data_IF_779317109727
#
_entry.id   IF_779317109727
#
_cell.length_a   1.000
_cell.length_b   1.000
_cell.length_c   1.000
_cell.angle_alpha   90.00
_cell.angle_beta   90.00
_cell.angle_gamma   90.00
#
_symmetry.space_group_name_H-M   'P 1'
#
loop_
_entity.id
_entity.type
_entity.pdbx_description
1 polymer ?
#
# COMPACT_ATOMS: atom_id res chain seq x y z
N UNK A 1 16.34 -8.15 4.07
CA UNK A 1 17.35 -9.43 2.94
C UNK A 1 18.48 -9.13 2.93
N UNK A 2 19.18 -9.64 3.46
CA UNK A 2 20.83 -9.77 3.26
C UNK A 2 21.00 -9.51 1.85
N UNK A 3 22.10 -9.05 1.39
CA UNK A 3 22.89 -9.16 0.08
C UNK A 3 24.27 -10.15 0.27
N UNK A 4 24.88 -11.20 -0.18
CA UNK A 4 25.96 -11.57 -0.41
C UNK A 4 26.49 -11.16 -2.21
N UNK A 5 27.59 -10.94 -2.19
CA UNK A 5 28.33 -10.80 -4.07
C UNK A 5 28.55 -12.48 -4.38
N UNK A 6 28.17 -12.58 -5.86
CA UNK A 6 28.26 -14.11 -6.10
C UNK A 6 28.72 -13.66 -7.56
N UNK A 7 29.32 -14.94 -8.03
CA UNK A 7 30.11 -15.39 -9.36
C UNK A 7 28.70 -16.24 -10.08
N UNK A 8 27.65 -15.66 -10.87
CA UNK A 8 26.82 -16.46 -11.51
C UNK A 8 27.75 -16.45 -13.32
N UNK A 9 26.97 -17.16 -14.15
CA UNK A 9 27.71 -18.17 -15.45
C UNK A 9 27.93 -16.85 -16.34
N UNK A 10 28.07 -15.40 -16.11
CA UNK A 10 28.57 -14.49 -16.66
C UNK A 10 29.50 -13.94 -15.37
N UNK A 11 30.58 -12.97 -16.48
CA UNK A 11 31.28 -12.05 -15.68
C UNK A 11 30.82 -10.79 -14.38
N UNK A 12 30.92 -11.52 -12.96
CA UNK A 12 30.12 -10.45 -11.98
C UNK A 12 30.98 -9.26 -11.90
N UNK A 13 30.39 -8.22 -11.72
CA UNK A 13 30.97 -6.67 -11.71
C UNK A 13 30.45 -6.72 -9.86
N UNK A 14 31.18 -5.64 -9.80
CA UNK A 14 31.13 -5.49 -7.88
C UNK A 14 29.77 -4.82 -7.45
N UNK A 15 28.66 -4.90 -8.62
CA UNK A 15 27.42 -4.28 -8.15
C UNK A 15 26.80 -5.45 -8.00
N UNK A 16 27.05 -6.94 -8.83
CA UNK A 16 26.43 -8.09 -8.95
C UNK A 16 26.38 -8.64 -7.54
N UNK A 17 24.89 -8.46 -7.14
CA UNK A 17 24.56 -9.37 -5.79
C UNK A 17 23.19 -9.98 -5.91
N UNK A 18 23.27 -11.11 -5.70
CA UNK A 18 21.92 -11.93 -5.80
C UNK A 18 20.70 -12.01 -4.30
N UNK A 19 20.28 -12.71 -3.88
CA UNK A 19 19.26 -13.20 -3.03
C UNK A 19 19.47 -14.00 -1.80
N UNK A 20 19.08 -14.09 -0.74
CA UNK A 20 19.71 -15.21 0.29
C UNK A 20 19.04 -16.43 0.26
N UNK A 21 17.63 -16.42 -0.39
CA UNK A 21 17.06 -17.31 -0.83
C UNK A 21 17.11 -18.28 -1.73
N UNK A 22 18.89 -17.80 -2.57
CA UNK A 22 19.31 -18.91 -3.61
C UNK A 22 20.20 -20.15 -2.99
N UNK A 23 20.12 -19.50 -2.03
CA UNK A 23 21.49 -20.34 -1.38
C UNK A 23 20.44 -21.20 -0.09
N UNK A 24 21.01 -22.51 0.26
CA UNK A 24 20.73 -23.43 0.99
C UNK A 24 21.19 -23.03 2.56
N UNK A 25 20.10 -23.42 3.40
CA UNK A 25 20.44 -23.00 5.25
C UNK A 25 22.60 -23.59 5.29
N UNK A 26 22.50 -24.50 4.59
CA UNK A 26 24.25 -25.00 4.63
C UNK A 26 25.25 -24.61 4.31
N UNK A 27 24.72 -23.94 3.01
CA UNK A 27 25.77 -22.76 2.79
C UNK A 27 26.06 -21.59 3.43
N UNK A 28 25.35 -21.24 4.05
CA UNK A 28 26.03 -20.22 5.54
C UNK A 28 26.88 -20.81 6.34
N UNK A 29 28.14 -20.15 6.66
CA UNK A 29 28.69 -19.77 7.28
C UNK A 29 27.91 -18.83 8.52
N UNK A 30 27.99 -19.59 10.21
CA UNK A 30 27.57 -18.87 11.08
C UNK A 30 27.90 -18.60 12.20
N UNK A 31 29.89 -19.29 11.90
CA UNK A 31 30.11 -19.01 13.26
C UNK A 31 31.18 -18.51 13.48
N UNK A 32 30.83 -17.30 13.31
CA UNK A 32 31.05 -15.72 13.46
C UNK A 32 29.75 -14.63 13.85
N UNK A 33 30.63 -13.68 14.41
CA UNK A 33 29.77 -12.83 14.28
C UNK A 33 28.92 -12.03 13.52
N UNK A 34 29.41 -12.43 12.14
CA UNK A 34 28.35 -12.20 10.40
C UNK A 34 28.08 -13.47 10.24
N UNK A 35 27.04 -13.61 9.56
CA UNK A 35 26.86 -14.81 8.42
C UNK A 35 27.26 -14.22 7.03
N UNK A 36 27.70 -15.48 6.02
CA UNK A 36 28.82 -15.36 5.69
C UNK A 36 28.11 -16.80 4.47
N UNK A 37 28.48 -16.82 3.17
CA UNK A 37 27.98 -17.77 2.49
C UNK A 37 29.73 -18.56 2.15
N UNK A 38 29.93 -19.99 2.63
CA UNK A 38 31.23 -20.52 2.07
C UNK A 38 31.47 -20.27 0.56
N UNK A 39 32.79 -20.35 0.74
CA UNK A 39 33.51 -20.43 -0.32
C UNK A 39 33.54 -21.29 -1.05
N UNK A 40 33.41 -21.26 -2.48
CA UNK A 40 33.22 -21.63 -3.77
C UNK A 40 31.55 -22.65 -3.68
N UNK A 41 30.73 -21.96 -2.84
CA UNK A 41 29.48 -22.86 -3.36
C UNK A 41 28.34 -21.92 -4.14
N UNK A 42 27.73 -22.57 -5.07
CA UNK A 42 26.92 -21.90 -5.47
C UNK A 42 25.29 -21.59 -5.81
N UNK A 43 25.18 -20.49 -5.80
CA UNK A 43 23.33 -20.54 -5.87
C UNK A 43 22.77 -21.23 -6.52
N UNK A 44 21.79 -22.34 -5.67
CA UNK A 44 21.06 -23.09 -6.51
C UNK A 44 19.74 -23.55 -6.35
N UNK A 45 19.24 -22.74 -4.89
CA UNK A 45 18.41 -22.54 -5.30
C UNK A 45 17.24 -21.35 -6.05
N UNK A 46 17.27 -21.91 -7.75
CA UNK A 46 17.00 -20.93 -8.59
C UNK A 46 15.73 -21.34 -8.52
N UNK A 47 14.39 -20.71 -8.25
CA UNK A 47 13.02 -21.04 -8.91
C UNK A 47 13.02 -20.10 -9.49
N UNK A 48 13.15 -20.63 -10.92
CA UNK A 48 12.82 -19.82 -12.06
C UNK A 48 11.32 -19.80 -12.54
N UNK A 49 10.69 -19.33 -11.83
CA UNK A 49 8.57 -18.81 -12.15
C UNK A 49 9.38 -18.72 -13.66
N UNK A 50 9.01 -19.64 -14.44
CA UNK A 50 8.95 -19.50 -15.71
C UNK A 50 8.28 -18.28 -16.79
N UNK A 51 8.18 -17.02 -16.54
CA UNK A 51 7.66 -16.05 -17.37
C UNK A 51 7.60 -16.45 -18.89
N UNK A 52 6.42 -17.34 -18.98
CA UNK A 52 5.49 -17.69 -20.44
C UNK A 52 6.10 -19.06 -20.75
N UNK A 53 5.17 -19.93 -20.78
CA UNK A 53 4.50 -20.94 -21.36
C UNK A 53 3.75 -22.24 -20.65
N UNK A 54 2.11 -22.29 -20.55
CA UNK A 54 1.51 -23.36 -20.81
C UNK A 54 1.01 -24.11 -19.55
N UNK A 55 -0.32 -24.10 -19.15
CA UNK A 55 -1.11 -24.61 -18.29
C UNK A 55 -0.71 -26.34 -18.23
N UNK A 56 -0.21 -26.88 -17.10
CA UNK A 56 -0.39 -28.26 -16.41
C UNK A 56 -1.06 -27.71 -14.92
N UNK A 57 -1.90 -28.08 -14.47
CA UNK A 57 -2.20 -28.20 -12.79
C UNK A 57 -2.32 -30.08 -13.05
N UNK A 58 -2.27 -30.44 -11.45
CA UNK A 58 -2.09 -30.31 -10.59
C UNK A 58 -1.08 -31.21 -9.92
N UNK A 59 -0.25 -30.60 -8.84
CA UNK A 59 0.14 -31.59 -7.08
C UNK A 59 -0.58 -30.35 -6.18
N UNK A 60 -1.15 -30.74 -5.16
CA UNK A 60 -1.49 -30.21 -3.91
C UNK A 60 -0.41 -30.50 -2.63
N UNK A 61 -0.14 -29.68 -2.09
CA UNK A 61 0.43 -29.47 -0.47
C UNK A 61 2.10 -30.19 -0.53
N UNK A 62 3.49 -28.32 -0.90
CA UNK A 62 3.28 -27.77 0.10
C UNK A 62 3.61 -26.23 -0.33
N UNK A 63 3.92 -25.36 0.59
CA UNK A 63 4.71 -24.27 0.73
C UNK A 63 3.87 -23.07 0.08
N UNK A 64 2.96 -22.49 1.09
CA UNK A 64 2.48 -21.12 1.02
C UNK A 64 4.05 -19.71 1.24
N UNK A 65 5.38 -20.27 0.79
CA UNK A 65 6.32 -19.83 0.29
C UNK A 65 6.72 -18.96 -0.65
N UNK A 66 5.95 -19.62 -1.82
CA UNK A 66 6.19 -18.89 -3.16
C UNK A 66 5.34 -17.29 -3.27
N UNK A 67 4.80 -16.49 -2.27
CA UNK A 67 4.41 -15.84 -1.82
C UNK A 67 4.93 -14.53 -1.63
N UNK A 68 5.64 -14.49 -0.68
CA UNK A 68 6.92 -14.05 0.18
C UNK A 68 8.10 -13.98 -0.50
N UNK A 69 8.38 -14.72 -1.70
CA UNK A 69 9.90 -14.94 -2.25
C UNK A 69 9.84 -13.31 -3.48
N UNK A 70 8.96 -12.90 -3.67
CA UNK A 70 8.48 -12.04 -4.60
C UNK A 70 9.17 -10.47 -3.62
N UNK A 71 8.45 -10.16 -2.57
CA UNK A 71 8.67 -9.06 -1.72
C UNK A 71 9.48 -8.80 -1.53
N UNK A 72 10.71 -9.44 -1.14
CA UNK A 72 12.05 -8.88 -1.05
C UNK A 72 13.12 -8.58 -1.98
N UNK A 73 12.57 -8.61 -2.76
CA UNK A 73 13.12 -8.39 -4.04
C UNK A 73 13.15 -6.40 -4.64
N UNK A 74 13.34 -5.68 -3.75
CA UNK A 74 12.76 -4.21 -3.89
C UNK A 74 13.20 -3.62 -4.89
N UNK A 75 14.56 -4.25 -5.28
CA UNK A 75 15.30 -3.85 -6.61
C UNK A 75 14.63 -4.55 -8.15
N UNK A 76 13.80 -5.20 -8.06
CA UNK A 76 13.04 -5.77 -9.07
C UNK A 76 11.94 -4.69 -9.43
N UNK A 77 11.65 -3.58 -8.36
CA UNK A 77 10.36 -2.71 -8.86
C UNK A 77 10.54 -1.60 -9.97
N UNK A 78 10.07 -1.75 -10.85
CA UNK A 78 10.58 -0.76 -12.38
C UNK A 78 10.53 0.68 -11.52
N UNK A 79 11.29 1.38 -11.53
CA UNK A 79 11.13 2.90 -11.47
C UNK A 79 9.78 3.33 -11.74
N UNK A 80 9.43 3.21 -13.42
CA UNK A 80 8.63 3.99 -14.05
C UNK A 80 7.09 3.67 -13.26
N UNK A 81 6.77 2.30 -12.95
CA UNK A 81 5.65 1.76 -12.50
C UNK A 81 5.25 2.66 -11.25
N UNK A 82 6.82 2.68 -10.25
CA UNK A 82 6.23 3.35 -8.70
C UNK A 82 6.78 4.60 -8.85
N UNK A 83 6.93 5.11 -9.50
CA UNK A 83 6.83 6.97 -10.25
C UNK A 83 5.41 6.98 -10.62
N UNK A 84 4.61 6.37 -11.64
CA UNK A 84 3.28 5.94 -11.93
C UNK A 84 2.28 6.04 -10.82
N UNK A 85 2.61 5.00 -9.83
CA UNK A 85 1.81 4.77 -8.71
C UNK A 85 1.42 6.09 -7.62
N UNK A 86 2.84 6.80 -7.37
CA UNK A 86 2.77 7.52 -6.99
C UNK A 86 2.20 8.75 -6.89
N UNK A 87 2.28 9.20 -8.53
CA UNK A 87 1.53 10.06 -9.19
C UNK A 87 -0.31 10.20 -8.75
N UNK A 88 -0.42 8.68 -9.61
CA UNK A 88 -2.09 8.72 -9.33
C UNK A 88 -2.51 8.61 -8.01
N UNK A 89 -1.67 8.05 -7.01
CA UNK A 89 -1.64 8.62 -5.19
C UNK A 89 -1.66 10.20 -5.16
N UNK A 90 -1.12 10.33 -5.73
CA UNK A 90 -1.05 12.16 -5.32
C UNK A 90 -2.18 12.90 -5.59
N UNK A 91 -2.69 12.59 -7.18
CA UNK A 91 -3.60 12.63 -7.88
C UNK A 91 -4.87 12.66 -7.05
N UNK A 92 -5.52 11.43 -6.66
CA UNK A 92 -6.24 11.19 -5.82
C UNK A 92 -6.14 11.69 -4.44
N UNK A 93 -5.41 12.01 -4.06
CA UNK A 93 -5.06 12.99 -2.88
C UNK A 93 -5.81 13.89 -2.70
N UNK A 94 -5.39 14.74 -3.94
CA UNK A 94 -5.84 16.38 -4.22
C UNK A 94 -7.15 16.57 -4.57
N UNK A 95 -7.82 15.47 -5.44
CA UNK A 95 -9.03 15.26 -5.49
C UNK A 95 -10.12 14.79 -4.10
N UNK A 96 -9.70 14.40 -3.64
CA UNK A 96 -10.16 13.93 -2.10
C UNK A 96 -9.91 15.03 -1.24
N UNK A 97 -9.30 16.40 -1.57
CA UNK A 97 -9.12 17.09 -0.92
C UNK A 97 -10.08 18.01 -1.08
N UNK A 98 -10.37 18.34 -2.45
CA UNK A 98 -11.21 19.22 -2.80
C UNK A 98 -12.41 18.86 -3.05
N UNK A 99 -13.15 17.30 -2.69
CA UNK A 99 -14.09 16.92 -2.24
C UNK A 99 -14.47 17.54 -0.83
N UNK A 100 -13.28 16.72 0.46
CA UNK A 100 -13.85 17.51 1.55
C UNK A 100 -14.23 18.75 1.74
N UNK A 101 -13.80 19.98 0.71
CA UNK A 101 -13.84 20.98 1.26
C UNK A 101 -15.11 21.41 0.60
N UNK A 102 -15.18 20.92 -0.63
CA UNK A 102 -16.48 20.95 -1.53
C UNK A 102 -17.69 20.18 -0.14
N UNK A 103 -17.96 19.24 0.60
CA UNK A 103 -18.71 18.85 1.16
C UNK A 103 -18.44 19.61 1.95
N UNK A 104 -17.66 19.90 2.83
CA UNK A 104 -18.09 21.19 3.72
C UNK A 104 -18.45 22.46 3.77
N UNK A 105 -18.28 23.44 2.53
CA UNK A 105 -19.01 23.90 1.85
C UNK A 105 -20.64 24.07 1.61
N UNK A 106 -20.77 22.99 0.73
CA UNK A 106 -22.30 22.27 1.11
C UNK A 106 -23.19 22.48 2.21
N UNK A 107 -22.28 21.75 3.35
CA UNK A 107 -23.00 21.69 4.48
C UNK A 107 -23.18 23.20 5.36
N UNK A 108 -22.27 23.69 5.18
CA UNK A 108 -22.54 25.05 5.33
C UNK A 108 -23.28 25.83 5.18
N UNK A 109 -23.43 25.96 3.17
CA UNK A 109 -24.71 26.61 3.08
C UNK A 109 -26.00 26.03 3.21
N UNK A 110 -26.52 24.50 3.40
CA UNK A 110 -27.13 24.39 4.04
C UNK A 110 -27.64 24.72 5.15
N UNK A 111 -26.75 24.42 6.27
CA UNK A 111 -26.84 25.04 7.89
C UNK A 111 -27.22 26.55 7.35
N UNK A 112 -27.25 27.44 6.52
CA UNK A 112 -27.38 28.81 6.36
C UNK A 112 -29.05 28.95 6.05
N UNK A 113 -29.09 28.08 5.17
CA UNK A 113 -30.15 27.87 4.30
C UNK A 113 -31.58 27.47 5.51
N UNK A 114 -31.09 26.67 6.29
CA UNK A 114 -31.94 26.17 6.91
C UNK A 114 -32.06 26.99 8.30
N UNK A 115 -31.17 27.78 8.79
CA UNK A 115 -31.36 29.07 9.89
C UNK A 115 -32.35 30.46 9.04
N UNK A 116 -31.86 30.43 7.81
CA UNK A 116 -32.67 31.87 7.68
C UNK A 116 -34.45 31.13 7.59
N UNK A 117 -34.51 30.09 6.91
CA UNK A 117 -35.79 29.96 6.61
C UNK A 117 -36.44 29.32 7.95
N UNK A 118 -35.85 29.08 9.06
CA UNK A 118 -36.18 28.76 10.19
C UNK A 118 -36.43 30.39 10.86
N UNK A 119 -36.23 31.32 10.83
CA UNK A 119 -36.09 32.98 11.53
C UNK A 119 -37.16 33.41 10.48
N UNK A 120 -37.65 32.88 9.26
CA UNK A 120 -38.46 33.98 8.40
C UNK A 120 -40.05 32.74 8.95
N UNK A 121 -40.18 31.51 9.49
CA UNK A 121 -41.08 30.91 9.65
C UNK A 121 -41.85 31.40 11.43
N UNK A 122 -40.62 31.53 11.94
CA UNK A 122 -40.76 32.06 13.65
C UNK A 122 -41.28 34.02 13.43
N UNK A 123 -40.30 34.90 12.48
CA UNK A 123 -41.47 35.80 11.80
C UNK A 123 -42.61 35.86 11.44
N UNK A 124 -43.00 34.53 10.89
CA UNK A 124 -44.55 34.73 10.39
C UNK A 124 -45.35 33.87 11.91
N UNK A 125 -45.14 33.75 12.64
CA UNK A 125 -45.76 32.63 13.84
C UNK A 125 -46.13 31.76 13.49
N UNK A 126 -45.44 31.10 12.28
CA UNK A 126 -45.72 29.65 11.50
C UNK A 126 -45.10 28.16 12.49
N UNK A 127 -44.58 28.82 13.30
CA UNK A 127 -44.08 27.48 14.63
C UNK A 127 -45.31 26.91 15.44
N UNK A 128 -44.95 25.77 15.66
CA UNK A 128 -45.91 25.60 16.72
C UNK A 128 -44.85 25.58 17.81
N UNK A 129 -45.82 25.47 19.38
CA UNK A 129 -44.88 25.84 20.41
C UNK A 129 -43.84 24.80 20.44
N UNK A 130 -44.52 23.55 20.29
CA UNK A 130 -43.57 22.40 20.48
C UNK A 130 -42.66 22.11 20.10
N UNK A 131 -42.44 22.51 18.07
CA UNK A 131 -41.33 22.75 17.46
C UNK A 131 -40.29 23.48 17.85
N UNK A 132 -40.91 24.67 18.23
CA UNK A 132 -40.18 25.89 18.79
C UNK A 132 -38.68 25.62 20.41
N UNK A 133 -39.74 24.96 20.97
CA UNK A 133 -38.89 24.10 22.12
C UNK A 133 -37.96 23.51 21.74
N UNK A 134 -38.26 22.22 20.71
CA UNK A 134 -37.35 21.14 20.81
C UNK A 134 -36.21 21.87 19.50
N UNK A 135 -36.69 23.10 19.08
CA UNK A 135 -35.37 23.53 18.37
C UNK A 135 -34.21 24.38 19.13
N UNK A 136 -34.74 25.31 20.38
CA UNK A 136 -34.28 25.71 21.01
C UNK A 136 -32.91 24.80 22.10
N UNK A 137 -33.74 23.66 22.18
CA UNK A 137 -33.32 22.40 22.89
C UNK A 137 -31.93 22.30 22.22
N UNK A 138 -31.79 21.71 20.57
CA UNK A 138 -30.80 21.14 19.77
C UNK A 138 -29.68 22.98 19.66
N UNK A 139 -30.07 23.64 19.74
CA UNK A 139 -29.37 25.10 19.60
C UNK A 139 -28.39 25.68 20.68
N UNK A 140 -28.82 25.46 22.18
CA UNK A 140 -28.36 25.78 23.48
C UNK A 140 -27.75 24.30 24.11
N UNK A 141 -27.53 23.34 23.52
CA UNK A 141 -27.02 22.39 24.12
C UNK A 141 -25.60 21.96 22.87
#
# INVERSE_FOLDING_TARGET
PDLWRVSAAGIPNDRSVVCSCHFKAEDFDRTGQTTRIREGVIPSVFLFTRHLGKVRKPFNNHFSFSRNIFQDHQYALDPVQVKKRLNEAREKLEELRRDLRNAKDRERRHKKTVKSLLEDLKHKHMLSEELQQRLDDILLG
#
